data_IF_103433683875
#
_entry.id   IF_103433683875
#
_cell.length_a   1.000
_cell.length_b   1.000
_cell.length_c   1.000
_cell.angle_alpha   90.00
_cell.angle_beta   90.00
_cell.angle_gamma   90.00
#
_symmetry.space_group_name_H-M   'P 1'
#
loop_
_entity.id
_entity.type
_entity.pdbx_description
1 polymer ?
#
# COMPACT_ATOMS: atom_id res chain seq x y z
N UNK A 1 -7.33 -10.19 24.66
CA UNK A 1 -6.95 -12.16 24.41
C UNK A 1 -5.73 -11.97 23.77
N UNK A 2 -4.82 -12.75 24.24
CA UNK A 2 -3.83 -13.02 23.23
C UNK A 2 -3.64 -14.28 23.52
N UNK A 3 -3.85 -14.71 21.87
CA UNK A 3 -3.41 -16.29 21.29
C UNK A 3 -2.58 -16.92 21.60
N UNK A 4 -1.87 -18.15 21.85
CA UNK A 4 -0.72 -19.32 22.29
C UNK A 4 0.21 -18.91 21.66
N UNK A 5 -0.10 -18.75 20.20
CA UNK A 5 1.20 -18.34 19.44
C UNK A 5 1.78 -17.66 18.85
N UNK A 6 1.01 -16.40 19.53
CA UNK A 6 1.69 -14.46 19.38
C UNK A 6 2.90 -14.12 20.27
N UNK A 7 3.87 -13.50 18.98
CA UNK A 7 4.80 -13.30 19.85
C UNK A 7 4.61 -11.34 20.03
N UNK A 8 4.64 -10.55 21.01
CA UNK A 8 4.99 -9.89 21.54
C UNK A 8 6.45 -9.11 21.68
N UNK A 9 6.90 -8.48 20.74
CA UNK A 9 7.94 -7.33 21.20
C UNK A 9 7.93 -6.42 22.13
N UNK A 10 9.28 -6.13 22.70
CA UNK A 10 9.41 -5.02 24.29
C UNK A 10 8.41 -3.86 23.81
N UNK A 11 7.86 -3.69 25.10
CA UNK A 11 7.20 -2.01 24.54
C UNK A 11 5.81 -2.47 24.27
N UNK A 12 5.36 -3.24 23.31
CA UNK A 12 3.82 -3.30 22.87
C UNK A 12 3.23 -3.10 23.76
N UNK A 13 1.87 -2.08 23.30
CA UNK A 13 0.73 -1.90 24.17
C UNK A 13 -0.58 -2.40 23.23
N UNK A 14 -1.17 -3.38 24.15
CA UNK A 14 -2.43 -3.79 24.30
C UNK A 14 -3.27 -2.71 24.80
N UNK A 15 -4.17 -2.16 24.13
CA UNK A 15 -5.03 -1.47 24.79
C UNK A 15 -6.47 -2.41 25.33
N UNK A 16 -7.62 -2.31 26.28
CA UNK A 16 -8.67 -3.02 26.53
C UNK A 16 -9.37 -3.57 25.26
N UNK A 17 -9.85 -4.75 25.23
CA UNK A 17 -10.77 -5.50 24.09
C UNK A 17 -9.67 -5.67 22.88
N UNK A 18 -8.77 -5.34 23.06
CA UNK A 18 -8.17 -5.74 21.58
C UNK A 18 -7.81 -7.40 21.59
N UNK A 19 -7.73 -7.76 20.65
CA UNK A 19 -7.44 -9.31 20.12
C UNK A 19 -6.31 -9.63 19.46
N UNK A 20 -5.35 -10.34 19.44
CA UNK A 20 -4.09 -10.95 18.90
C UNK A 20 -4.19 -12.46 18.81
N UNK A 21 -4.62 -12.74 17.82
CA UNK A 21 -4.58 -14.60 17.85
C UNK A 21 -3.60 -15.11 16.32
N UNK A 22 -3.42 -16.33 16.40
CA UNK A 22 -2.93 -17.07 15.40
C UNK A 22 -1.58 -16.82 15.58
N UNK A 23 -0.64 -17.29 14.40
CA UNK A 23 0.43 -17.37 14.29
C UNK A 23 1.42 -15.85 14.12
N UNK A 24 1.20 -14.67 14.78
CA UNK A 24 0.97 -13.47 14.57
C UNK A 24 2.55 -13.06 15.72
N UNK A 25 3.20 -12.30 15.08
CA UNK A 25 4.42 -11.10 15.45
C UNK A 25 4.50 -9.69 15.65
N UNK A 26 4.82 -9.43 16.74
CA UNK A 26 4.26 -8.06 16.82
C UNK A 26 5.63 -7.13 17.04
N UNK A 27 6.30 -6.34 16.49
CA UNK A 27 7.23 -5.90 16.72
C UNK A 27 7.12 -4.59 17.97
N UNK A 28 8.56 -3.96 18.41
CA UNK A 28 8.45 -3.72 19.56
C UNK A 28 7.67 -2.41 19.07
N UNK A 29 7.26 -1.62 21.00
CA UNK A 29 6.48 0.23 20.65
C UNK A 29 5.41 -0.11 19.91
N UNK A 30 4.70 -1.25 19.00
CA UNK A 30 3.44 -0.87 18.50
C UNK A 30 2.21 -1.03 19.67
N UNK A 31 1.18 -0.16 19.28
CA UNK A 31 0.34 0.05 20.54
C UNK A 31 -1.44 -0.45 19.11
N UNK A 32 -1.80 -0.99 19.82
CA UNK A 32 -3.02 -1.90 19.73
C UNK A 32 -4.49 -1.30 19.88
N UNK A 33 -5.44 -0.34 19.62
CA UNK A 33 -6.48 0.29 20.38
C UNK A 33 -7.96 -0.51 20.61
N UNK A 34 -8.37 -0.41 21.21
CA UNK A 34 -10.06 -1.48 21.77
C UNK A 34 -10.27 -2.01 20.36
N UNK A 35 -11.09 -3.27 20.26
CA UNK A 35 -11.49 -3.90 19.46
C UNK A 35 -11.20 -4.18 18.15
N UNK A 36 -9.94 -4.17 17.91
CA UNK A 36 -8.61 -4.42 16.71
C UNK A 36 -8.76 -5.87 16.86
N UNK A 37 -8.71 -6.74 15.93
CA UNK A 37 -8.78 -7.92 15.62
C UNK A 37 -7.58 -8.74 14.62
N UNK A 38 -6.62 -9.12 15.34
CA UNK A 38 -5.19 -8.83 14.44
C UNK A 38 -4.93 -10.70 14.48
N UNK A 39 -4.78 -11.05 13.15
CA UNK A 39 -4.21 -12.54 13.26
C UNK A 39 -4.95 -13.63 13.32
N UNK A 40 -6.50 -13.58 13.21
CA UNK A 40 -7.71 -14.04 12.89
C UNK A 40 -7.69 -14.52 11.61
N UNK A 41 -8.28 -16.11 11.35
CA UNK A 41 -8.17 -16.41 10.10
C UNK A 41 -8.76 -15.50 9.16
N UNK A 42 -7.55 -15.55 7.58
CA UNK A 42 -8.19 -14.99 6.53
C UNK A 42 -9.82 -15.12 6.44
N UNK A 43 -10.10 -14.30 5.36
CA UNK A 43 -11.78 -14.24 5.02
C UNK A 43 -11.74 -14.93 3.50
N UNK A 44 -10.57 -15.95 3.14
CA UNK A 44 -11.09 -16.55 2.23
C UNK A 44 -11.47 -17.75 2.42
N UNK A 45 -12.20 -17.93 1.65
CA UNK A 45 -13.25 -19.40 1.52
C UNK A 45 -12.72 -20.51 1.14
N UNK A 46 -11.18 -20.47 0.89
CA UNK A 46 -10.56 -21.37 0.61
C UNK A 46 -9.41 -22.36 1.64
N UNK A 47 -9.13 -21.25 2.73
CA UNK A 47 -9.01 -21.45 3.69
C UNK A 47 -8.98 -22.73 5.04
N UNK A 48 -8.17 -23.44 5.08
CA UNK A 48 -8.26 -24.77 5.95
C UNK A 48 -7.63 -24.41 7.36
N UNK A 49 -7.48 -23.90 8.22
CA UNK A 49 -6.41 -23.68 8.87
C UNK A 49 -5.30 -23.92 9.04
N UNK A 50 -4.45 -23.24 7.90
CA UNK A 50 -3.36 -23.79 7.07
C UNK A 50 -2.50 -22.77 8.24
N UNK A 51 -0.73 -23.51 8.46
CA UNK A 51 0.09 -22.52 9.28
C UNK A 51 0.50 -21.26 8.85
N UNK A 52 -0.50 -20.24 7.94
CA UNK A 52 0.02 -19.00 7.94
C UNK A 52 0.22 -18.15 9.08
N UNK A 53 1.15 -17.30 8.83
CA UNK A 53 2.25 -16.05 9.16
C UNK A 53 0.82 -14.68 9.20
N UNK A 54 0.90 -13.77 10.25
CA UNK A 54 1.12 -12.38 10.47
C UNK A 54 2.17 -11.87 10.86
N UNK A 55 3.01 -11.14 10.69
CA UNK A 55 4.34 -10.15 10.81
C UNK A 55 3.63 -8.98 10.72
N UNK A 56 4.02 -8.39 11.75
CA UNK A 56 3.70 -6.41 12.07
C UNK A 56 4.94 -6.19 12.59
N UNK A 57 5.59 -4.99 12.25
CA UNK A 57 6.87 -4.49 12.66
C UNK A 57 6.88 -3.81 13.76
N UNK A 58 7.39 -2.85 13.81
CA UNK A 58 8.07 -1.63 14.94
C UNK A 58 7.11 -0.36 15.29
N UNK A 59 6.87 0.36 15.64
CA UNK A 59 6.77 1.67 15.90
C UNK A 59 4.76 1.85 14.88
N UNK A 60 3.73 0.99 15.16
CA UNK A 60 2.69 1.12 14.41
C UNK A 60 1.68 1.34 15.31
N UNK A 61 1.04 2.13 14.75
CA UNK A 61 -0.36 3.03 15.25
C UNK A 61 -1.25 1.79 15.06
N UNK A 62 -2.03 0.84 15.72
CA UNK A 62 -3.29 0.38 15.17
C UNK A 62 -4.58 0.56 15.76
N UNK A 63 -5.32 1.50 15.02
CA UNK A 63 -6.49 2.05 16.04
C UNK A 63 -7.67 0.90 15.75
N UNK A 64 -8.89 1.89 16.54
CA UNK A 64 -10.14 0.47 16.94
C UNK A 64 -10.56 0.16 15.60
N UNK A 65 -10.91 -1.35 16.18
CA UNK A 65 -11.53 -2.26 15.17
C UNK A 65 -11.14 -2.57 13.76
N UNK A 66 -9.39 -1.98 13.47
CA UNK A 66 -8.48 -2.47 12.64
C UNK A 66 -8.56 -3.86 12.72
N UNK A 67 -8.69 -4.78 11.49
CA UNK A 67 -8.50 -6.04 11.60
C UNK A 67 -7.29 -6.46 10.23
N UNK A 68 -6.83 -7.54 10.46
CA UNK A 68 -5.14 -8.12 10.32
C UNK A 68 -5.24 -9.60 9.78
N UNK A 69 -5.49 -9.95 8.76
CA UNK A 69 -5.63 -11.53 8.26
C UNK A 69 -4.39 -11.99 8.03
N UNK A 70 -3.35 -13.28 8.82
CA UNK A 70 -2.60 -13.56 7.60
C UNK A 70 -2.81 -14.35 6.54
N UNK A 71 -1.64 -14.75 5.83
CA UNK A 71 -1.74 -15.28 4.35
C UNK A 71 -2.30 -16.40 4.00
N UNK A 72 -2.44 -17.18 3.10
CA UNK A 72 -2.90 -18.28 2.48
C UNK A 72 -1.78 -19.07 1.74
N UNK A 73 -2.25 -20.04 1.68
CA UNK A 73 -1.35 -21.24 0.80
C UNK A 73 -1.29 -21.08 -0.05
N UNK A 74 -2.19 -20.53 -1.54
CA UNK A 74 -2.21 -19.94 -2.60
C UNK A 74 -1.76 -18.75 -2.44
N UNK A 75 -1.45 -17.72 -1.53
CA UNK A 75 -0.43 -16.77 -1.42
C UNK A 75 0.74 -17.10 -1.29
N UNK A 76 1.28 -16.05 -0.04
CA UNK A 76 2.79 -16.28 0.43
C UNK A 76 2.96 -17.09 1.85
N UNK A 77 1.80 -17.36 2.45
CA UNK A 77 1.28 -17.97 3.77
C UNK A 77 2.06 -17.19 4.69
N UNK A 78 1.98 -15.88 4.55
CA UNK A 78 2.53 -14.51 4.97
C UNK A 78 1.50 -13.02 4.80
N UNK A 79 1.04 -12.93 5.87
CA UNK A 79 0.62 -10.56 5.78
C UNK A 79 1.93 -10.44 6.58
N UNK A 80 2.36 -9.70 5.34
CA UNK A 80 3.57 -8.78 6.45
C UNK A 80 2.91 -6.93 6.30
N UNK A 81 3.72 -6.61 7.28
CA UNK A 81 3.11 -4.98 8.06
C UNK A 81 4.75 -4.27 8.14
N UNK A 82 4.95 -3.48 7.67
CA UNK A 82 6.05 -2.78 7.80
C UNK A 82 6.08 -1.75 9.72
N UNK A 83 6.83 -0.80 9.13
CA UNK A 83 7.22 0.03 10.77
C UNK A 83 6.82 1.37 10.85
N UNK A 84 6.34 1.86 11.35
CA UNK A 84 5.89 3.19 11.62
C UNK A 84 4.43 4.03 11.22
N UNK A 85 3.90 2.50 10.66
CA UNK A 85 2.35 2.96 10.07
C UNK A 85 1.63 2.99 10.77
N UNK A 86 0.66 3.86 10.44
CA UNK A 86 -0.67 4.53 10.87
C UNK A 86 -1.74 3.67 10.56
N UNK A 87 -2.86 2.67 11.01
CA UNK A 87 -3.87 2.18 10.39
C UNK A 87 -5.20 3.05 11.51
N UNK A 88 -5.68 3.77 10.84
CA UNK A 88 -6.83 4.91 11.50
C UNK A 88 -8.07 3.45 11.74
N UNK A 89 -9.38 4.31 12.37
CA UNK A 89 -10.32 3.55 12.47
C UNK A 89 -11.00 2.87 11.52
N UNK A 90 -10.95 1.37 11.46
CA UNK A 90 -11.58 0.03 10.81
C UNK A 90 -11.18 -0.09 9.75
N UNK A 91 -9.74 -0.10 9.17
CA UNK A 91 -8.96 -0.54 8.39
C UNK A 91 -9.21 -1.90 8.23
N UNK A 92 -8.82 -2.24 7.07
CA UNK A 92 -8.51 -3.86 6.82
C UNK A 92 -7.19 -3.96 5.58
N UNK A 93 -6.68 -5.03 6.42
CA UNK A 93 -5.57 -5.53 5.66
C UNK A 93 -5.92 -6.92 5.62
N UNK A 94 -6.17 -7.21 4.21
CA UNK A 94 -6.33 -8.69 3.75
C UNK A 94 -4.92 -9.64 4.43
N UNK A 95 -5.53 -10.93 3.58
CA UNK A 95 -4.68 -11.95 3.30
C UNK A 95 -3.56 -11.68 2.74
N UNK A 96 -2.21 -12.12 2.88
CA UNK A 96 -1.07 -12.13 1.39
C UNK A 96 -0.89 -11.05 1.90
N UNK A 97 -1.35 -9.90 2.20
CA UNK A 97 -0.76 -8.22 2.03
C UNK A 97 1.07 -8.09 2.36
N UNK A 98 1.20 -7.17 1.90
CA UNK A 98 2.65 -6.40 1.93
C UNK A 98 2.93 -5.22 2.08
N UNK A 99 2.72 -4.79 3.26
CA UNK A 99 2.72 -3.11 3.56
C UNK A 99 4.46 -2.72 4.03
N UNK A 100 4.46 -1.78 3.59
CA UNK A 100 5.87 -1.18 4.30
C UNK A 100 5.95 -0.38 4.74
N UNK A 101 7.38 0.44 5.32
CA UNK A 101 6.93 1.79 6.11
C UNK A 101 6.43 2.68 5.39
N UNK A 102 5.81 3.38 7.17
CA UNK A 102 5.21 4.66 7.25
C UNK A 102 4.23 4.97 6.48
N UNK A 103 3.42 3.95 6.12
CA UNK A 103 2.13 3.60 5.51
C UNK A 103 1.07 4.52 6.30
N UNK A 104 0.19 5.20 5.78
CA UNK A 104 -0.78 5.82 6.35
C UNK A 104 -2.33 5.29 5.43
N UNK A 105 -3.22 4.69 6.29
CA UNK A 105 -4.95 4.17 6.00
C UNK A 105 -5.65 4.83 6.84
N UNK A 106 -6.10 5.78 6.17
CA UNK A 106 -6.95 6.62 6.73
C UNK A 106 -8.40 5.61 7.37
N UNK A 107 -9.53 5.99 7.54
CA UNK A 107 -10.64 5.63 8.30
C UNK A 107 -11.42 4.78 7.34
N UNK A 108 -11.44 3.07 7.70
CA UNK A 108 -12.60 2.38 6.57
C UNK A 108 -11.35 2.15 5.28
N UNK A 109 -10.18 2.36 5.39
CA UNK A 109 -9.26 2.03 4.05
C UNK A 109 -9.28 0.53 4.22
N UNK A 110 -9.55 -0.20 3.04
CA UNK A 110 -9.37 -1.97 3.00
C UNK A 110 -8.32 -1.92 1.72
N UNK A 111 -7.73 -2.76 2.16
CA UNK A 111 -7.13 -3.79 1.40
C UNK A 111 -7.46 -4.94 0.97
N UNK A 112 -7.64 -5.68 0.21
CA UNK A 112 -8.03 -6.73 -0.80
C UNK A 112 -7.05 -7.64 -0.58
N UNK A 113 -6.79 -8.82 -1.02
CA UNK A 113 -5.60 -10.18 -0.77
C UNK A 113 -5.08 -9.56 -1.80
N UNK A 114 -3.80 -10.21 -1.15
CA UNK A 114 -2.06 -10.02 -2.11
C UNK A 114 -2.34 -8.68 -2.55
N UNK A 115 -2.63 -7.61 -2.09
CA UNK A 115 -1.76 -6.30 -2.40
C UNK A 115 -0.78 -5.67 -1.27
N UNK A 116 0.00 -5.38 -2.83
CA UNK A 116 1.21 -4.14 -2.01
C UNK A 116 1.46 -3.43 -1.79
N UNK A 117 1.81 -2.45 -0.81
CA UNK A 117 1.67 -1.24 -0.44
C UNK A 117 2.97 -0.66 -0.32
N UNK A 118 3.74 0.23 -1.22
CA UNK A 118 4.81 0.45 -0.54
C UNK A 118 5.38 1.63 0.27
N UNK A 119 6.25 1.77 0.85
CA UNK A 119 6.91 2.54 1.53
C UNK A 119 5.81 4.39 1.77
N UNK A 120 5.95 4.74 2.45
CA UNK A 120 5.14 6.16 2.57
C UNK A 120 3.86 6.29 2.11
N UNK A 121 3.80 5.44 1.36
CA UNK A 121 1.90 5.65 0.25
C UNK A 121 1.10 5.90 1.67
N UNK A 122 0.02 6.48 1.23
CA UNK A 122 -1.24 7.62 1.66
C UNK A 122 -2.49 6.61 1.16
N UNK A 123 -3.26 6.36 1.93
CA UNK A 123 -4.80 5.75 1.25
C UNK A 123 -5.73 6.55 2.11
N UNK A 124 -6.64 7.09 1.68
CA UNK A 124 -7.46 7.99 2.28
C UNK A 124 -8.92 7.10 2.39
N UNK A 125 -9.87 7.85 3.36
CA UNK A 125 -10.70 7.05 4.15
C UNK A 125 -11.72 6.76 3.50
N UNK A 126 -12.29 5.43 3.35
CA UNK A 126 -13.12 4.76 2.75
C UNK A 126 -12.30 4.28 1.15
N UNK A 127 -10.97 4.50 1.17
CA UNK A 127 -10.64 3.85 -0.17
C UNK A 127 -10.27 2.14 -0.32
N UNK A 128 -10.82 1.63 -1.27
CA UNK A 128 -11.28 0.54 -1.33
C UNK A 128 -10.20 0.02 -2.23
N UNK A 129 -8.97 -0.81 -1.92
CA UNK A 129 -7.73 -1.33 -3.02
C UNK A 129 -8.30 -3.02 -3.45
N UNK A 130 -8.48 -3.15 -4.54
CA UNK A 130 -8.69 -4.62 -5.12
C UNK A 130 -7.52 -5.15 -4.78
N UNK A 131 -8.07 -7.04 -4.88
CA UNK A 131 -6.87 -7.67 -4.75
C UNK A 131 -5.86 -7.61 -5.85
N UNK A 132 -4.48 -8.10 -5.06
CA UNK A 132 -3.51 -8.30 -5.95
C UNK A 132 -2.94 -6.66 -6.66
N UNK A 133 -3.95 -5.83 -6.58
CA UNK A 133 -3.01 -4.20 -6.80
C UNK A 133 -1.90 -3.69 -5.92
N UNK A 134 -1.12 -2.77 -6.72
CA UNK A 134 0.45 -2.34 -6.06
C UNK A 134 -0.17 -0.80 -6.29
N UNK A 135 0.12 -0.16 -4.40
CA UNK A 135 0.52 0.51 -4.40
C UNK A 135 1.86 1.59 -4.25
N UNK A 136 2.53 2.25 -5.43
CA UNK A 136 3.83 2.20 -4.95
C UNK A 136 4.15 3.36 -4.21
N UNK A 137 6.03 3.95 -4.12
CA UNK A 137 6.53 4.53 -3.14
C UNK A 137 5.70 5.87 -3.03
N UNK A 138 5.57 6.88 -1.76
CA UNK A 138 5.11 7.67 -2.10
C UNK A 138 3.65 8.23 -2.50
N UNK A 139 3.01 7.36 -3.04
CA UNK A 139 1.75 7.38 -4.13
C UNK A 139 0.68 7.87 -2.78
N UNK A 140 -0.74 8.50 -3.12
CA UNK A 140 -1.34 9.17 -2.47
C UNK A 140 -3.06 8.68 -3.57
N UNK A 141 -3.48 7.93 -2.73
CA UNK A 141 -5.11 7.36 -3.15
C UNK A 141 -6.02 8.50 -2.20
N UNK A 142 -7.02 9.00 -3.21
CA UNK A 142 -7.84 9.98 -2.48
C UNK A 142 -8.63 8.80 -2.24
N UNK A 143 -9.77 9.53 -1.15
CA UNK A 143 -11.01 9.00 -0.19
C UNK A 143 -11.91 8.70 -1.05
N UNK A 144 -12.87 7.41 -0.42
CA UNK A 144 -13.88 7.31 -1.34
C UNK A 144 -13.40 6.98 -2.78
N UNK A 145 -12.25 6.40 -3.11
CA UNK A 145 -11.51 5.82 -4.84
C UNK A 145 -11.98 4.14 -4.30
N UNK A 146 -12.37 3.73 -5.59
CA UNK A 146 -12.20 1.85 -5.97
C UNK A 146 -10.82 1.81 -7.15
N UNK A 147 -9.36 1.31 -6.07
CA UNK A 147 -8.26 1.13 -7.03
C UNK A 147 -8.35 -0.62 -7.62
N UNK A 148 -8.39 -0.69 -9.02
CA UNK A 148 -8.55 -1.61 -9.73
C UNK A 148 -7.14 -1.48 -9.98
N UNK A 149 -6.37 -1.07 -10.13
CA UNK A 149 -4.85 -0.66 -11.16
C UNK A 149 -4.10 -0.42 -10.84
N UNK A 150 -2.73 -0.96 -10.68
CA UNK A 150 -1.62 -0.59 -10.00
C UNK A 150 -1.06 0.95 -10.05
N UNK A 151 -0.62 1.88 -8.80
CA UNK A 151 -0.59 3.22 -8.31
C UNK A 151 1.14 3.05 -9.01
N UNK A 152 1.43 4.10 -9.30
CA UNK A 152 2.43 4.12 -9.75
C UNK A 152 3.25 4.99 -8.54
N UNK A 153 4.92 4.85 -8.27
CA UNK A 153 5.32 5.35 -6.95
C UNK A 153 5.08 7.01 -7.51
N UNK A 154 5.50 7.72 -6.25
CA UNK A 154 4.92 9.60 -6.43
C UNK A 154 3.52 9.64 -7.13
N UNK A 155 2.90 8.59 -7.26
CA UNK A 155 1.12 9.15 -8.22
C UNK A 155 0.60 9.60 -7.27
N UNK A 156 -0.41 10.31 -8.02
CA UNK A 156 -2.16 10.86 -7.07
C UNK A 156 -3.03 9.99 -7.55
N UNK A 157 -3.71 9.31 -6.88
CA UNK A 157 -5.25 8.58 -7.65
C UNK A 157 -6.44 8.94 -7.03
N UNK A 158 -7.66 8.98 -8.02
CA UNK A 158 -8.70 9.57 -7.16
C UNK A 158 -9.97 9.06 -8.01
N UNK A 159 -10.99 8.77 -7.37
CA UNK A 159 -11.96 7.91 -7.73
C UNK A 159 -12.74 7.04 -8.11
N UNK A 160 -14.29 6.81 -8.27
CA UNK A 160 -14.97 5.69 -8.29
C UNK A 160 -14.31 4.81 -9.49
N UNK A 161 -13.62 3.89 -9.31
CA UNK A 161 -12.68 3.66 -10.35
C UNK A 161 -11.40 4.77 -10.75
N UNK A 162 -10.60 4.11 -9.55
CA UNK A 162 -9.53 5.72 -9.43
C UNK A 162 -8.78 5.67 -11.26
N UNK A 163 -8.76 7.00 -11.05
CA UNK A 163 -7.61 7.78 -12.52
C UNK A 163 -6.19 7.95 -11.59
N UNK A 164 -5.23 7.91 -12.54
CA UNK A 164 -4.11 8.95 -11.97
C UNK A 164 -4.41 10.23 -12.06
N UNK A 165 -4.52 10.93 -11.51
CA UNK A 165 -4.34 12.55 -11.27
C UNK A 165 -3.61 13.77 -11.81
N UNK A 166 -1.72 12.59 -11.14
CA UNK A 166 -0.50 13.43 -11.52
C UNK A 166 0.36 12.64 -10.74
N UNK A 167 0.53 13.90 -10.21
CA UNK A 167 1.93 13.45 -8.61
C UNK A 167 1.35 14.28 -7.55
N UNK A 168 2.05 13.28 -6.23
CA UNK A 168 1.58 13.27 -4.86
C UNK A 168 2.79 14.80 -4.60
N UNK A 169 2.75 16.13 -5.55
CA UNK A 169 3.69 16.91 -5.10
C UNK A 169 3.74 17.59 -3.92
N UNK A 170 2.30 17.85 -3.25
CA UNK A 170 1.98 18.12 -1.71
C UNK A 170 3.11 17.04 -0.81
N UNK A 171 2.70 15.89 -1.06
CA UNK A 171 3.51 14.91 0.21
C UNK A 171 5.16 15.22 0.36
N UNK A 172 5.92 15.23 -1.51
CA UNK A 172 6.69 15.32 -2.12
C UNK A 172 7.48 16.26 -1.22
N UNK A 173 7.03 17.43 -1.53
CA UNK A 173 7.37 18.78 -0.57
C UNK A 173 7.30 18.56 0.60
N UNK A 174 6.52 18.66 1.14
CA UNK A 174 6.53 17.60 2.60
C UNK A 174 7.81 16.82 3.39
N UNK A 175 8.18 16.34 2.15
CA UNK A 175 9.07 15.33 2.63
C UNK A 175 10.57 15.58 2.33
N UNK A 176 11.03 17.17 1.72
CA UNK A 176 11.90 17.56 1.24
C UNK A 176 12.85 17.31 0.27
N UNK A 177 11.85 16.70 -0.78
CA UNK A 177 12.23 16.37 -2.39
C UNK A 177 12.61 17.96 -2.87
N UNK A 178 13.79 17.82 -3.32
CA UNK A 178 14.82 18.72 -4.46
C UNK A 178 13.52 19.09 -5.22
N UNK A 179 13.59 20.60 -5.79
CA UNK A 179 13.31 21.24 -6.80
C UNK A 179 13.06 20.50 -8.62
N UNK A 180 14.64 20.44 -8.66
CA UNK A 180 15.01 19.61 -9.66
C UNK A 180 14.45 18.14 -9.83
N UNK A 181 14.43 17.76 -9.00
CA UNK A 181 13.76 15.74 -8.87
C UNK A 181 12.14 16.63 -8.86
N UNK A 182 11.98 17.21 -8.39
CA UNK A 182 9.91 17.37 -8.95
C UNK A 182 9.78 17.46 -9.78
N UNK A 183 10.89 18.46 -10.84
CA UNK A 183 11.07 18.83 -12.38
C UNK A 183 11.21 17.99 -13.06
N UNK A 184 11.74 17.07 -12.84
CA UNK A 184 12.09 15.61 -13.22
C UNK A 184 11.08 14.33 -13.39
N UNK A 185 10.51 14.30 -12.10
CA UNK A 185 9.49 13.61 -12.09
C UNK A 185 8.16 13.99 -12.83
N UNK A 186 7.86 15.26 -13.12
CA UNK A 186 6.60 16.23 -13.54
C UNK A 186 7.34 15.79 -14.92
N UNK A 187 8.21 15.74 -15.56
CA UNK A 187 8.61 15.80 -16.80
C UNK A 187 8.24 14.11 -17.53
N UNK A 188 9.28 13.10 -16.54
CA UNK A 188 9.19 11.70 -16.93
C UNK A 188 7.53 10.90 -16.72
N UNK A 189 6.50 11.44 -16.12
CA UNK A 189 5.16 11.86 -16.00
C UNK A 189 4.70 12.21 -17.36
N UNK A 190 4.77 13.11 -18.05
CA UNK A 190 4.13 13.58 -19.33
C UNK A 190 4.95 12.93 -19.85
N UNK A 191 6.16 12.52 -20.11
CA UNK A 191 6.83 11.40 -21.34
C UNK A 191 6.16 10.32 -21.45
N UNK A 192 6.09 9.81 -19.72
CA UNK A 192 5.09 8.16 -19.99
C UNK A 192 4.21 8.25 -20.45
N UNK A 193 2.99 9.47 -20.06
CA UNK A 193 2.23 8.84 -20.54
C UNK A 193 1.19 10.22 -21.59
N UNK A 194 2.40 10.83 -22.50
CA UNK A 194 1.91 11.18 -23.28
C UNK A 194 0.94 9.80 -24.78
N UNK A 195 0.38 10.74 -25.47
CA UNK A 195 -0.59 10.19 -26.36
C UNK A 195 0.49 9.43 -27.40
N UNK A 196 1.39 9.76 -27.99
CA UNK A 196 2.11 9.51 -29.02
C UNK A 196 2.81 8.13 -28.62
N UNK A 197 3.93 7.09 -29.20
CA UNK A 197 4.18 5.72 -28.87
C UNK A 197 3.36 5.20 -28.38
N UNK A 198 3.87 3.41 -27.76
CA UNK A 198 3.40 2.75 -27.25
C UNK A 198 3.85 2.95 -26.09
N UNK A 199 3.26 2.40 -25.10
CA UNK A 199 3.80 2.24 -23.37
C UNK A 199 5.38 1.97 -23.22
N UNK A 200 5.94 0.89 -24.09
CA UNK A 200 7.26 0.22 -24.10
C UNK A 200 7.96 1.31 -24.58
N UNK A 201 7.68 2.05 -25.61
CA UNK A 201 8.95 2.78 -26.30
C UNK A 201 9.23 3.91 -25.33
N UNK A 202 7.89 4.63 -24.30
CA UNK A 202 7.83 5.79 -23.71
C UNK A 202 8.58 5.26 -22.26
N UNK A 203 8.57 4.20 -21.69
CA UNK A 203 9.00 3.61 -20.83
C UNK A 203 10.98 3.14 -21.31
N UNK A 204 10.94 3.16 -22.28
CA UNK A 204 12.34 3.09 -23.09
C UNK A 204 13.51 4.18 -22.53
N UNK A 205 12.13 5.56 -23.05
CA UNK A 205 13.05 6.68 -23.38
C UNK A 205 13.24 6.92 -22.46
N UNK A 206 12.48 7.41 -21.08
CA UNK A 206 12.01 7.46 -20.13
C UNK A 206 13.86 7.08 -19.12
N UNK A 207 13.65 6.11 -19.42
CA UNK A 207 14.64 5.04 -18.50
C UNK A 207 16.05 5.68 -19.02
N UNK A 208 15.97 5.92 -20.24
CA UNK A 208 17.04 6.32 -21.11
C UNK A 208 17.67 8.42 -20.53
N UNK A 209 16.51 8.74 -20.47
CA UNK A 209 16.83 10.15 -20.39
C UNK A 209 17.04 10.56 -18.53
N UNK A 210 16.37 9.63 -18.15
CA UNK A 210 16.63 9.76 -16.45
C UNK A 210 17.24 9.02 -15.84
N UNK A 211 18.38 8.14 -16.34
CA UNK A 211 18.97 6.84 -15.89
C UNK A 211 19.68 7.30 -14.17
N UNK A 212 20.26 8.55 -14.28
CA UNK A 212 20.71 9.11 -13.12
C UNK A 212 19.66 9.76 -11.94
N UNK A 213 18.38 9.55 -12.21
CA UNK A 213 17.58 10.52 -11.42
C UNK A 213 16.69 8.83 -10.55
N UNK A 214 17.30 8.68 -9.36
CA UNK A 214 16.48 7.75 -8.59
C UNK A 214 14.92 7.49 -8.28
N UNK A 215 14.44 8.72 -8.09
CA UNK A 215 13.03 8.47 -7.81
C UNK A 215 12.28 8.39 -9.61
N UNK A 216 12.82 8.95 -10.56
CA UNK A 216 12.44 9.13 -11.44
C UNK A 216 12.43 7.20 -12.40
N UNK A 217 13.76 6.86 -11.74
CA UNK A 217 13.94 4.90 -12.29
C UNK A 217 12.92 4.38 -10.80
N UNK A 218 12.43 4.79 -9.70
CA UNK A 218 11.72 4.15 -9.25
C UNK A 218 10.39 3.86 -9.94
N UNK A 219 9.68 5.08 -10.47
CA UNK A 219 8.81 4.68 -11.20
C UNK A 219 8.88 3.54 -12.56
N UNK A 220 10.19 3.47 -13.37
CA UNK A 220 10.58 2.84 -14.13
C UNK A 220 10.58 1.38 -13.70
N UNK A 221 11.15 1.16 -12.86
CA UNK A 221 11.44 -0.26 -12.09
C UNK A 221 9.93 -0.87 -11.66
N UNK A 222 9.04 0.16 -11.38
CA UNK A 222 7.83 0.04 -10.79
C UNK A 222 7.01 -0.47 -12.01
N UNK A 223 7.34 0.24 -13.03
CA UNK A 223 6.60 -0.07 -14.52
C UNK A 223 7.81 -1.31 -15.22
N UNK A 224 8.57 -1.78 -14.77
CA UNK A 224 9.30 -3.18 -15.01
C UNK A 224 8.81 -4.28 -14.93
N UNK A 225 8.51 -4.72 -13.63
CA UNK A 225 8.11 -5.65 -13.43
C UNK A 225 6.84 -6.76 -13.78
N UNK A 226 6.65 -8.08 -13.90
CA UNK A 226 5.90 -8.66 -14.59
C UNK A 226 4.83 -8.63 -13.17
N UNK A 227 3.26 -8.58 -13.47
CA UNK A 227 2.28 -7.91 -12.97
C UNK A 227 1.18 -8.78 -13.17
N UNK A 228 0.30 -8.79 -12.30
CA UNK A 228 -1.45 -9.25 -11.78
C UNK A 228 -2.13 -8.24 -12.47
N UNK A 229 -1.93 -7.06 -12.59
CA UNK A 229 -2.80 -5.60 -13.10
C UNK A 229 -2.07 -4.96 -13.39
N UNK A 230 -3.16 -4.09 -14.52
CA UNK A 230 -2.05 -2.99 -15.44
C UNK A 230 -2.01 -1.93 -14.49
N UNK A 231 -1.39 -0.95 -14.82
CA UNK A 231 -0.65 0.43 -14.56
C UNK A 231 -1.97 1.30 -14.84
N UNK A 232 -2.25 2.12 -13.79
CA UNK A 232 -3.61 3.04 -13.55
C UNK A 232 -3.02 4.38 -14.44
N UNK A 233 -4.14 4.28 -15.18
CA UNK A 233 -3.80 5.19 -16.43
C UNK A 233 -4.58 6.53 -15.63
N UNK A 234 -3.99 7.34 -16.24
CA UNK A 234 -4.72 8.81 -16.14
C UNK A 234 -6.13 8.87 -17.16
N UNK A 235 -6.58 9.97 -16.60
CA UNK A 235 -8.46 10.03 -17.53
C UNK A 235 -7.76 10.70 -19.01
N UNK A 236 -8.27 10.30 -19.48
CA UNK A 236 -8.12 10.71 -20.98
C UNK A 236 -9.02 11.86 -20.83
N UNK A 237 -8.49 13.04 -20.75
CA UNK A 237 -9.56 14.09 -21.17
C UNK A 237 -9.24 14.39 -22.65
N UNK A 238 -10.40 13.30 -23.25
CA UNK A 238 -11.44 13.42 -24.20
C UNK A 238 -12.33 14.23 -24.18
N UNK A 239 -12.54 15.20 -24.78
CA UNK A 239 -13.39 16.33 -24.40
C UNK A 239 -14.76 16.00 -24.33
N UNK A 240 -15.06 16.99 -23.15
CA UNK A 240 -16.34 17.13 -22.88
C UNK A 240 -16.43 18.51 -24.11
#
# INVERSE_FOLDING_TARGET
>A
MVGADVVLGDEVRLVSHAVVAGRTSIGPRTSIYPFASIGHPPQDTKYRGEPSRLEIGADNVIREHVTMSPGTPHGRMLTRVGNNCLFMIATHVAHDCIVGDHVVMANNATLGGHVTVDDWAILGGLAGVHQFVRIGRHAIVGGMSGVEHDIIPYGSAMGDRARLTGLNLIGLKRRGFGRDIVHDLRRAFRLLFAQEGTMSERLADVAELFQDNEPVMDIVDFMRLDRERSICQPRDDGGE
#
